data_IF_768803014542
#
_entry.id   IF_768803014542
#
_cell.length_a   1.000
_cell.length_b   1.000
_cell.length_c   1.000
_cell.angle_alpha   90.00
_cell.angle_beta   90.00
_cell.angle_gamma   90.00
#
_symmetry.space_group_name_H-M   'P 1'
#
loop_
_entity.id
_entity.type
_entity.pdbx_description
1 polymer ?
#
# COMPACT_ATOMS: atom_id res chain seq x y z
N UNK A 1 -4.26 17.98 -13.11
CA UNK A 1 -5.08 17.67 -12.40
C UNK A 1 -5.79 16.26 -13.36
N UNK A 2 -5.47 15.01 -13.78
CA UNK A 2 -6.78 14.12 -14.48
C UNK A 2 -7.25 13.23 -13.86
N UNK A 3 -8.81 12.99 -14.59
CA UNK A 3 -9.04 11.51 -14.37
C UNK A 3 -9.05 10.31 -14.79
N UNK A 4 -8.55 9.26 -13.97
CA UNK A 4 -7.68 8.39 -14.23
C UNK A 4 -8.67 6.92 -14.05
N UNK A 5 -9.43 5.89 -14.99
CA UNK A 5 -10.30 5.12 -15.18
C UNK A 5 -9.82 4.16 -14.42
N UNK A 6 -8.17 3.77 -14.17
CA UNK A 6 -7.48 2.49 -13.81
C UNK A 6 -7.22 2.45 -12.44
N UNK A 7 -7.31 3.77 -11.67
CA UNK A 7 -7.69 3.61 -10.29
C UNK A 7 -8.86 3.03 -9.93
N UNK A 8 -8.81 1.71 -8.92
CA UNK A 8 -9.69 0.98 -8.70
C UNK A 8 -10.05 1.26 -6.93
N UNK A 9 -9.00 0.99 -6.20
CA UNK A 9 -8.99 1.12 -4.80
C UNK A 9 -8.74 2.39 -4.39
N UNK A 10 -7.94 3.17 -4.63
CA UNK A 10 -7.28 4.53 -4.47
C UNK A 10 -8.09 5.22 -4.88
N UNK A 11 -8.65 6.57 -4.61
CA UNK A 11 -8.93 7.60 -4.88
C UNK A 11 -8.17 8.67 -5.28
N UNK A 12 -7.22 8.81 -5.27
CA UNK A 12 -6.23 9.58 -5.75
C UNK A 12 -4.42 9.09 -5.90
N UNK A 13 -3.34 9.76 -6.96
CA UNK A 13 -2.64 9.55 -6.56
C UNK A 13 -2.02 10.80 -7.30
N UNK A 14 -0.93 11.06 -6.08
CA UNK A 14 0.55 11.94 -6.63
C UNK A 14 1.38 11.14 -8.03
N UNK A 15 1.72 12.02 -8.53
CA UNK A 15 2.58 11.81 -9.35
C UNK A 15 3.72 12.34 -9.61
N UNK A 16 4.79 11.95 -8.80
CA UNK A 16 5.99 13.24 -8.75
C UNK A 16 7.02 13.29 -9.81
N UNK A 17 7.31 12.62 -10.80
CA UNK A 17 8.09 12.93 -12.23
C UNK A 17 6.97 14.10 -12.83
N UNK A 18 6.07 13.94 -13.16
CA UNK A 18 4.99 14.95 -13.81
C UNK A 18 4.39 15.78 -12.67
N UNK A 19 4.67 15.74 -12.01
CA UNK A 19 3.58 17.02 -10.84
C UNK A 19 2.26 16.61 -11.50
N UNK A 20 1.75 15.93 -11.43
CA UNK A 20 0.11 15.10 -12.08
C UNK A 20 -0.22 14.80 -10.55
N UNK A 21 -1.69 15.19 -10.31
CA UNK A 21 -2.75 14.47 -9.90
C UNK A 21 -4.07 13.84 -10.49
N UNK A 22 -3.79 12.45 -9.92
CA UNK A 22 -4.97 11.74 -10.66
C UNK A 22 -5.84 11.46 -9.86
N UNK A 23 -7.22 11.62 -10.37
CA UNK A 23 -8.45 11.42 -9.33
C UNK A 23 -9.13 10.29 -10.26
N UNK A 24 -9.59 9.38 -9.01
CA UNK A 24 -10.34 8.26 -9.11
C UNK A 24 -11.89 8.80 -9.93
N UNK A 25 -12.37 8.15 -10.87
CA UNK A 25 -13.65 9.08 -11.13
C UNK A 25 -14.76 8.87 -10.66
N UNK A 26 -14.81 7.52 -9.47
CA UNK A 26 -15.91 7.18 -8.95
C UNK A 26 -15.87 8.44 -7.68
N UNK A 27 -14.98 9.30 -7.79
CA UNK A 27 -15.34 10.44 -6.56
C UNK A 27 -16.57 11.38 -7.24
N UNK A 28 -16.95 11.40 -7.85
CA UNK A 28 -18.04 11.85 -8.18
C UNK A 28 -19.34 11.24 -7.77
N UNK A 29 -19.04 10.65 -7.48
CA UNK A 29 -20.24 9.90 -6.57
C UNK A 29 -20.55 10.31 -5.33
N UNK A 30 -19.19 11.09 -4.72
CA UNK A 30 -19.11 11.22 -3.49
C UNK A 30 -19.09 12.68 -2.77
N UNK A 31 -19.31 13.63 -4.37
CA UNK A 31 -20.14 14.68 -4.31
C UNK A 31 -18.41 15.45 -4.40
N UNK A 32 -18.64 16.77 -4.28
CA UNK A 32 -17.59 18.07 -4.81
C UNK A 32 -16.49 18.18 -3.55
N UNK A 33 -16.87 18.01 -2.64
CA UNK A 33 -16.31 18.15 -1.16
C UNK A 33 -15.25 16.89 -1.05
N UNK A 34 -15.83 15.70 -1.34
CA UNK A 34 -14.30 14.58 -1.47
C UNK A 34 -13.34 14.83 -2.49
N UNK A 35 -13.72 15.15 -3.86
CA UNK A 35 -13.39 15.49 -4.82
C UNK A 35 -11.94 16.73 -4.55
N UNK A 36 -12.23 17.81 -3.98
CA UNK A 36 -11.77 18.69 -3.66
C UNK A 36 -10.68 18.30 -2.35
N UNK A 37 -11.17 17.63 -1.16
CA UNK A 37 -10.18 17.00 -0.42
C UNK A 37 -9.20 15.99 -0.90
N UNK A 38 -9.79 15.17 -1.91
CA UNK A 38 -8.48 14.33 -2.67
C UNK A 38 -7.76 15.07 -2.91
N UNK A 39 -8.22 15.81 -3.90
CA UNK A 39 -7.26 16.82 -4.70
C UNK A 39 -5.98 17.80 -3.84
N UNK A 40 -6.22 17.69 -2.80
CA UNK A 40 -5.62 18.87 -1.49
C UNK A 40 -4.93 17.64 -1.12
N UNK A 41 -4.94 16.38 -0.54
CA UNK A 41 -4.37 15.32 -0.16
C UNK A 41 -3.18 15.03 -1.35
N UNK A 42 -3.69 14.53 -2.39
CA UNK A 42 -2.55 14.45 -3.21
C UNK A 42 -1.81 15.64 -3.80
N UNK A 43 -2.04 16.64 -3.74
CA UNK A 43 -1.09 18.05 -3.86
C UNK A 43 -0.17 17.84 -2.77
N UNK A 44 -0.99 17.81 -1.71
CA UNK A 44 0.31 17.51 -0.34
C UNK A 44 1.24 16.95 -0.65
N UNK A 45 1.06 15.37 -1.11
CA UNK A 45 2.12 15.04 -1.43
C UNK A 45 3.32 15.61 -2.34
N UNK A 46 2.39 16.26 -3.49
CA UNK A 46 3.69 16.61 -4.70
C UNK A 46 4.07 18.55 -3.72
N UNK A 47 3.48 18.89 -3.15
CA UNK A 47 4.49 20.31 -2.42
C UNK A 47 5.80 19.51 -1.25
N UNK A 48 4.72 18.30 -0.84
CA UNK A 48 6.24 17.77 0.42
C UNK A 48 7.30 17.72 -0.02
N UNK A 49 7.34 16.75 -1.51
CA UNK A 49 7.95 16.25 -2.13
C UNK A 49 9.03 17.17 -2.81
N UNK A 50 8.47 18.32 -3.52
CA UNK A 50 8.98 19.64 -4.06
C UNK A 50 9.50 19.89 -2.66
N UNK A 51 9.19 20.46 -2.09
CA UNK A 51 9.90 21.13 -0.70
C UNK A 51 11.17 20.18 0.12
N UNK A 52 10.95 18.82 -0.43
CA UNK A 52 11.70 18.19 0.09
C UNK A 52 13.23 17.89 -0.29
N UNK A 53 12.95 18.08 -1.94
CA UNK A 53 13.72 18.30 -2.90
C UNK A 53 14.27 16.86 -3.26
N UNK A 54 15.78 16.54 -3.07
CA UNK A 54 16.28 15.13 -3.12
C UNK A 54 16.25 14.18 -1.85
N UNK A 55 15.72 14.70 -0.87
CA UNK A 55 15.68 13.83 0.70
C UNK A 55 14.40 13.19 0.52
N UNK A 56 14.94 12.04 1.12
CA UNK A 56 13.80 10.98 1.07
C UNK A 56 12.99 11.17 2.35
N UNK A 57 11.64 11.38 2.37
CA UNK A 57 10.64 11.66 3.15
C UNK A 57 9.58 10.35 3.31
N UNK A 58 8.94 10.34 4.35
CA UNK A 58 7.88 9.54 4.77
C UNK A 58 6.47 10.01 4.15
N UNK A 59 5.73 9.04 3.54
CA UNK A 59 4.97 9.60 2.70
C UNK A 59 3.86 10.62 3.71
N UNK A 60 3.69 10.36 4.26
CA UNK A 60 2.25 11.14 5.30
C UNK A 60 3.67 11.26 6.44
N UNK A 61 4.41 11.43 6.81
CA UNK A 61 5.50 12.30 7.23
C UNK A 61 4.94 13.31 7.47
N UNK A 62 6.10 14.22 8.61
CA UNK A 62 6.08 15.66 9.32
C UNK A 62 6.13 16.88 7.52
N UNK A 63 6.64 16.30 6.45
CA UNK A 63 6.38 17.40 5.34
C UNK A 63 5.23 17.28 4.87
N UNK A 64 4.53 16.08 4.86
CA UNK A 64 3.42 16.03 4.26
C UNK A 64 2.04 16.38 5.29
N UNK A 65 2.37 16.56 6.14
CA UNK A 65 1.40 17.09 7.69
C UNK A 65 1.46 18.66 7.27
N UNK A 66 2.44 19.43 6.89
CA UNK A 66 2.53 20.51 6.98
C UNK A 66 2.28 21.37 5.88
N UNK A 67 2.13 20.51 4.75
CA UNK A 67 1.77 20.97 3.50
C UNK A 67 0.22 20.59 3.66
N UNK A 68 -0.05 19.38 4.24
CA UNK A 68 -1.88 19.53 4.73
C UNK A 68 -2.29 20.91 5.35
N UNK A 69 -1.65 20.93 6.04
CA UNK A 69 -2.03 21.98 6.77
C UNK A 69 -2.06 23.48 5.68
N UNK A 70 -1.45 23.97 5.14
CA UNK A 70 -1.35 24.97 3.96
C UNK A 70 -1.89 24.70 3.14
N UNK A 71 -2.11 23.41 2.93
CA UNK A 71 -3.76 23.35 1.95
C UNK A 71 -5.08 23.82 2.88
N UNK A 72 -5.11 23.74 4.24
CA UNK A 72 -6.26 24.07 4.80
C UNK A 72 -6.78 22.50 5.15
N UNK A 73 -6.08 21.48 4.87
CA UNK A 73 -7.36 20.55 5.54
C UNK A 73 -5.81 19.52 6.64
N UNK A 74 -5.71 20.57 7.61
CA UNK A 74 -4.77 20.14 8.85
C UNK A 74 -4.98 18.61 9.41
N UNK A 75 -6.71 18.27 9.42
CA UNK A 75 -6.94 17.42 10.04
C UNK A 75 -7.36 15.92 9.04
N UNK A 76 -6.64 16.19 7.89
CA UNK A 76 -6.34 14.90 6.62
C UNK A 76 -5.94 13.86 7.58
N UNK A 77 -6.69 12.31 7.38
CA UNK A 77 -5.98 10.85 6.89
C UNK A 77 -5.21 10.85 6.39
N UNK A 78 -4.47 9.55 6.54
CA UNK A 78 -3.41 9.18 5.79
C UNK A 78 -4.36 8.25 4.97
N UNK A 79 -5.14 7.77 5.21
CA UNK A 79 -6.09 6.99 4.11
C UNK A 79 -7.83 7.41 4.25
N UNK A 80 -8.37 7.13 2.83
CA UNK A 80 -9.89 7.12 2.60
C UNK A 80 -10.59 6.30 3.52
N UNK A 81 -11.70 6.40 3.49
CA UNK A 81 -12.82 5.89 4.01
C UNK A 81 -13.71 5.49 3.07
N UNK A 82 -13.23 5.85 1.94
CA UNK A 82 -14.11 5.52 1.00
C UNK A 82 -14.81 4.30 0.97
N UNK A 83 -16.32 3.75 0.30
CA UNK A 83 -15.94 2.45 -0.14
C UNK A 83 -16.08 1.78 -1.23
N UNK A 84 -14.63 2.29 -1.84
CA UNK A 84 -14.10 1.61 -3.34
C UNK A 84 -13.95 0.29 -3.14
N UNK A 85 -14.17 -0.43 -4.35
CA UNK A 85 -14.26 -1.87 -4.21
C UNK A 85 -12.70 -2.64 -4.50
N UNK A 86 -12.08 -3.02 -3.15
CA UNK A 86 -11.20 -3.83 -2.93
C UNK A 86 -10.85 -5.31 -4.03
N UNK A 87 -10.38 -4.77 -4.71
CA UNK A 87 -9.94 -6.27 -5.12
C UNK A 87 -9.07 -7.23 -4.57
N UNK A 88 -9.60 -8.28 -3.51
CA UNK A 88 -9.24 -9.12 -3.35
C UNK A 88 -7.87 -10.12 -4.68
N UNK A 89 -6.74 -9.95 -4.32
CA UNK A 89 -6.15 -10.54 -5.50
C UNK A 89 -5.99 -11.75 -4.95
N UNK A 90 -6.28 -13.03 -5.90
CA UNK A 90 -5.71 -14.11 -5.31
C UNK A 90 -4.87 -14.48 -5.11
N UNK A 91 -4.67 -15.83 -3.83
CA UNK A 91 -3.42 -16.18 -3.47
C UNK A 91 -2.86 -17.59 -4.01
N UNK A 92 -2.85 -17.84 -5.18
CA UNK A 92 -2.52 -19.02 -5.66
C UNK A 92 -1.56 -20.01 -5.15
N UNK A 93 -0.64 -19.13 -4.63
CA UNK A 93 0.46 -19.69 -3.61
C UNK A 93 0.45 -20.32 -2.40
N UNK A 94 0.26 -21.41 -1.54
CA UNK A 94 -0.01 -21.53 -0.31
C UNK A 94 1.02 -22.45 0.44
N UNK A 95 2.44 -21.99 0.97
CA UNK A 95 3.15 -22.38 1.42
C UNK A 95 2.66 -22.88 3.19
N UNK A 96 3.56 -23.75 3.53
CA UNK A 96 3.09 -24.14 5.01
C UNK A 96 4.45 -24.06 5.35
N UNK A 97 4.24 -23.84 6.87
CA UNK A 97 5.94 -24.28 8.17
C UNK A 97 5.78 -25.57 8.42
N UNK A 98 6.91 -25.97 8.10
CA UNK A 98 7.33 -28.23 8.33
C UNK A 98 7.46 -28.57 10.15
N UNK A 99 7.18 -27.42 10.32
CA UNK A 99 7.39 -27.12 12.24
C UNK A 99 5.94 -26.81 13.02
N UNK A 100 5.37 -25.78 12.90
CA UNK A 100 4.43 -25.28 13.57
C UNK A 100 2.57 -25.59 12.40
N UNK A 101 3.25 -26.12 11.06
CA UNK A 101 1.87 -25.81 10.17
C UNK A 101 1.02 -25.08 9.99
N UNK A 102 1.42 -23.88 10.42
CA UNK A 102 1.04 -22.41 9.97
C UNK A 102 0.93 -21.96 7.98
N UNK A 103 -0.07 -22.03 7.98
CA UNK A 103 -0.47 -21.45 6.45
C UNK A 103 -0.24 -19.99 5.82
N UNK A 104 0.72 -19.96 4.83
CA UNK A 104 1.13 -18.61 4.30
C UNK A 104 0.31 -18.55 2.86
N UNK A 105 -1.05 -18.07 2.69
CA UNK A 105 -1.24 -17.73 1.45
C UNK A 105 -0.28 -16.53 0.54
N UNK A 106 0.34 -16.37 -0.43
CA UNK A 106 0.57 -15.44 -1.31
C UNK A 106 0.37 -15.26 -2.38
N UNK A 107 0.22 -14.01 -3.05
CA UNK A 107 0.19 -13.79 -4.05
C UNK A 107 1.13 -14.13 -5.42
N UNK A 108 2.24 -13.82 -5.19
CA UNK A 108 3.74 -14.15 -5.81
C UNK A 108 4.36 -15.50 -5.69
N UNK A 109 4.98 -16.21 -6.01
CA UNK A 109 5.75 -17.35 -5.62
C UNK A 109 6.94 -16.61 -4.67
N UNK A 110 7.26 -17.45 -3.56
CA UNK A 110 8.33 -16.86 -3.33
C UNK A 110 9.83 -17.21 -4.09
N UNK A 111 10.37 -16.47 -4.57
CA UNK A 111 11.87 -16.63 -4.79
C UNK A 111 12.97 -16.80 -4.25
N UNK A 112 12.99 -16.34 -2.43
CA UNK A 112 13.66 -16.24 -1.70
C UNK A 112 13.65 -17.33 -0.94
N UNK A 113 14.89 -17.65 -0.48
CA UNK A 113 14.29 -18.40 1.04
C UNK A 113 13.60 -17.47 2.44
N UNK A 114 12.37 -17.90 2.57
CA UNK A 114 11.85 -17.23 3.44
C UNK A 114 11.27 -18.87 4.72
N UNK A 115 11.28 -18.12 6.10
CA UNK A 115 11.26 -18.60 6.85
C UNK A 115 10.20 -18.73 7.94
N UNK A 116 9.39 -19.53 8.93
CA UNK A 116 8.41 -19.03 9.57
C UNK A 116 8.86 -18.12 10.57
N UNK A 117 8.39 -16.99 10.73
CA UNK A 117 8.73 -15.75 11.67
C UNK A 117 8.76 -16.21 13.32
N UNK A 118 7.26 -16.63 13.72
CA UNK A 118 7.01 -17.48 14.78
C UNK A 118 7.79 -18.47 15.47
N UNK A 119 8.44 -19.78 14.63
CA UNK A 119 9.33 -20.17 14.83
C UNK A 119 10.82 -19.98 15.16
N UNK A 120 10.89 -19.09 14.03
CA UNK A 120 12.33 -18.44 14.14
C UNK A 120 12.21 -17.65 15.83
N UNK A 121 11.66 -16.72 16.19
CA UNK A 121 11.14 -16.40 17.22
C UNK A 121 11.62 -17.05 18.19
N UNK A 122 10.64 -18.02 18.55
CA UNK A 122 10.79 -19.20 19.72
C UNK A 122 12.03 -19.54 19.61
N UNK A 123 12.00 -20.28 18.61
CA UNK A 123 13.16 -21.57 18.64
C UNK A 123 14.95 -20.99 18.20
N UNK A 124 15.26 -19.77 18.17
CA UNK A 124 16.48 -19.11 16.99
C UNK A 124 16.68 -17.71 17.51
N UNK A 125 15.92 -17.49 18.38
CA UNK A 125 15.87 -15.90 18.74
C UNK A 125 15.78 -14.80 17.59
N UNK A 126 15.08 -15.23 16.40
CA UNK A 126 14.54 -14.39 15.71
C UNK A 126 15.53 -14.41 14.31
N UNK A 127 16.71 -15.37 14.20
CA UNK A 127 17.38 -15.77 13.55
C UNK A 127 16.81 -16.82 12.52
N UNK A 128 17.31 -16.81 11.02
CA UNK A 128 16.54 -17.97 10.07
C UNK A 128 17.20 -19.26 10.06
N UNK A 129 16.60 -20.37 10.01
CA UNK A 129 16.98 -21.39 10.30
C UNK A 129 16.06 -22.34 8.89
N UNK A 130 16.90 -22.99 8.03
CA UNK A 130 16.92 -24.15 7.17
C UNK A 130 15.34 -25.02 7.57
N UNK A 131 15.17 -25.41 8.80
CA UNK A 131 14.14 -26.32 9.10
C UNK A 131 12.65 -25.46 9.38
N UNK A 132 13.05 -24.44 9.47
CA UNK A 132 11.52 -23.29 9.70
C UNK A 132 11.09 -22.95 8.13
N UNK A 133 11.89 -23.12 6.86
CA UNK A 133 11.64 -22.70 5.55
C UNK A 133 10.13 -23.39 5.19
N UNK A 134 9.20 -22.16 4.79
CA UNK A 134 8.10 -22.66 4.48
C UNK A 134 8.40 -23.42 2.91
N UNK A 135 7.81 -24.07 2.81
CA UNK A 135 7.45 -25.48 2.25
C UNK A 135 5.88 -25.11 0.85
N UNK A 136 6.30 -25.07 -0.17
CA UNK A 136 5.06 -24.81 -1.35
C UNK A 136 4.55 -26.24 -1.11
N UNK A 137 2.94 -25.68 -0.63
CA UNK A 137 1.84 -26.87 -0.70
C UNK A 137 1.17 -27.44 -1.76
N UNK A 138 1.02 -25.36 -1.94
CA UNK A 138 0.29 -25.88 -3.48
C UNK A 138 0.23 -24.59 -4.36
N UNK A 139 0.14 -24.98 -5.51
CA UNK A 139 0.00 -23.72 -6.64
C UNK A 139 -1.14 -24.20 -7.39
N UNK A 140 -2.43 -23.19 -7.33
CA UNK A 140 -3.92 -22.98 -7.86
C UNK A 140 -3.25 -22.76 -9.50
N UNK A 141 -3.59 -23.39 -10.35
CA UNK A 141 -3.83 -22.82 -11.80
C UNK A 141 -3.92 -21.68 -12.29
N UNK A 142 -3.65 -20.89 -12.60
CA UNK A 142 -4.45 -19.91 -13.37
C UNK A 142 -5.68 -20.46 -14.64
N UNK A 143 -6.44 -20.36 -14.44
CA UNK A 143 -7.61 -20.70 -15.63
C UNK A 143 -7.66 -18.97 -15.91
#
# INVERSE_FOLDING_TARGET
>A
MRWHSRLRSSAGRAHYQTALVLLNPRLVEHGNAEIDRTLRHELAHLLAHARAGRRRIAPHGPEWRQACTDLGIADEKRCHTLPFPTQRRPRPYLYRCPICAADFPRVRRIRRAVACLACCQLHSRGRYEERFKLRLVREANRF
#
